data_IF_519725225026
#
_entry.id   IF_519725225026
#
_cell.length_a   1.000
_cell.length_b   1.000
_cell.length_c   1.000
_cell.angle_alpha   90.00
_cell.angle_beta   90.00
_cell.angle_gamma   90.00
#
_symmetry.space_group_name_H-M   'P 1'
#
loop_
_entity.id
_entity.type
_entity.pdbx_description
1 polymer ?
#
# COMPACT_ATOMS: atom_id res chain seq x y z
N UNK A 1 -61.38 -7.06 37.11
CA UNK A 1 -59.69 -7.96 36.07
C UNK A 1 -59.57 -6.46 35.58
N UNK A 2 -58.35 -6.19 36.07
CA UNK A 2 -57.63 -5.67 35.38
C UNK A 2 -56.00 -6.07 34.23
N UNK A 3 -55.97 -6.18 33.26
CA UNK A 3 -55.34 -6.65 32.62
C UNK A 3 -54.19 -5.62 32.31
N UNK A 4 -52.94 -5.92 33.36
CA UNK A 4 -51.52 -5.20 32.70
C UNK A 4 -50.85 -5.44 31.31
N UNK A 5 -50.84 -5.18 30.54
CA UNK A 5 -50.30 -5.20 29.15
C UNK A 5 -48.92 -4.77 29.27
N UNK A 6 -47.78 -5.47 29.70
CA UNK A 6 -46.56 -5.27 29.50
C UNK A 6 -46.07 -5.24 28.20
N UNK A 7 -45.43 -3.66 27.56
CA UNK A 7 -44.82 -3.83 26.76
C UNK A 7 -43.32 -3.81 26.83
N UNK A 8 -42.82 -5.37 25.97
CA UNK A 8 -41.17 -5.25 26.11
C UNK A 8 -40.55 -4.41 25.33
N UNK A 9 -39.96 -3.03 25.28
CA UNK A 9 -39.24 -2.32 24.53
C UNK A 9 -38.04 -3.45 24.31
N UNK A 10 -37.67 -3.78 23.13
CA UNK A 10 -36.58 -4.17 22.60
C UNK A 10 -35.43 -3.01 22.05
N UNK A 11 -34.05 -2.99 22.68
CA UNK A 11 -33.01 -2.25 22.48
C UNK A 11 -32.74 -3.02 21.36
N UNK A 12 -32.71 -2.82 19.92
CA UNK A 12 -32.14 -3.02 19.18
C UNK A 12 -30.57 -2.40 19.59
N UNK A 13 -29.39 -2.62 19.58
CA UNK A 13 -27.74 -1.97 19.67
C UNK A 13 -27.64 -2.59 18.23
N UNK A 14 -27.54 -1.37 17.36
CA UNK A 14 -27.04 -1.55 16.43
C UNK A 14 -25.05 -1.63 16.81
N UNK A 15 -24.78 -2.95 15.91
CA UNK A 15 -22.92 -2.81 16.55
C UNK A 15 -22.15 -2.18 15.01
N UNK A 16 -22.38 -0.63 15.45
CA UNK A 16 -21.79 -0.15 14.32
C UNK A 16 -20.17 -0.36 14.32
N UNK A 17 -20.10 -1.45 13.07
CA UNK A 17 -18.48 -2.60 13.21
C UNK A 17 -17.12 -0.99 12.37
N UNK A 18 -16.51 -0.69 13.37
CA UNK A 18 -15.41 0.46 13.29
C UNK A 18 -14.54 -0.44 12.46
N UNK A 19 -14.84 -0.11 11.12
CA UNK A 19 -13.68 -0.49 10.31
C UNK A 19 -11.81 0.13 10.92
N UNK A 20 -11.18 -0.38 11.58
CA UNK A 20 -10.14 -0.54 11.91
C UNK A 20 -9.59 -0.19 10.73
N UNK A 21 -8.89 1.28 10.37
CA UNK A 21 -7.61 1.70 9.41
C UNK A 21 -6.58 1.35 10.08
N UNK A 22 -6.13 -0.13 9.10
CA UNK A 22 -5.01 -0.72 9.60
C UNK A 22 -3.65 0.46 9.42
N UNK A 23 -2.90 0.87 10.68
CA UNK A 23 -1.88 1.40 10.28
C UNK A 23 -0.79 0.16 9.11
N UNK A 24 0.23 0.71 8.48
CA UNK A 24 1.03 0.31 7.53
C UNK A 24 1.84 -0.30 8.70
N UNK A 25 2.47 -1.40 8.30
CA UNK A 25 3.42 -2.28 9.28
C UNK A 25 5.00 -2.01 8.22
N UNK A 26 5.50 -1.76 9.07
CA UNK A 26 7.17 -1.04 8.40
C UNK A 26 7.86 -2.54 8.21
N UNK A 27 7.62 -3.47 9.22
CA UNK A 27 8.33 -5.00 8.76
C UNK A 27 8.01 -5.76 7.86
N UNK A 28 6.07 -5.97 7.91
CA UNK A 28 5.82 -6.02 7.00
C UNK A 28 6.27 -5.77 5.95
N UNK A 29 6.21 -4.50 5.35
CA UNK A 29 6.90 -4.00 4.14
C UNK A 29 8.10 -4.48 3.93
N UNK A 30 9.20 -4.18 4.58
CA UNK A 30 10.76 -4.68 4.28
C UNK A 30 10.67 -6.40 3.85
N UNK A 31 9.84 -6.84 4.62
CA UNK A 31 9.64 -8.30 4.01
C UNK A 31 9.06 -9.08 2.99
N UNK A 32 7.99 -8.02 2.84
CA UNK A 32 7.07 -8.19 1.11
C UNK A 32 8.01 -7.62 0.02
N UNK A 33 9.06 -6.54 0.28
CA UNK A 33 10.12 -6.18 -0.90
C UNK A 33 11.42 -6.85 -1.01
N UNK A 34 11.66 -7.52 0.34
CA UNK A 34 12.61 -8.43 0.01
C UNK A 34 12.20 -9.56 -0.68
N UNK A 35 11.26 -10.24 -0.07
CA UNK A 35 10.13 -11.53 -0.69
C UNK A 35 10.21 -11.54 -1.98
N UNK A 36 9.78 -10.25 -2.61
CA UNK A 36 9.06 -9.90 -3.97
C UNK A 36 10.39 -9.73 -5.15
N UNK A 37 11.77 -9.39 -4.49
CA UNK A 37 12.56 -9.49 -4.70
C UNK A 37 13.65 -7.77 -5.66
N UNK A 38 12.26 -7.11 -5.18
CA UNK A 38 12.34 -5.94 -5.09
C UNK A 38 13.94 -5.29 -5.21
N UNK A 39 14.61 -5.67 -4.72
CA UNK A 39 15.95 -5.51 -3.61
C UNK A 39 17.15 -5.85 -5.03
N UNK A 40 16.78 -6.35 -5.73
CA UNK A 40 17.60 -6.85 -6.97
C UNK A 40 17.67 -5.52 -8.37
N UNK A 41 16.51 -4.79 -8.21
CA UNK A 41 16.73 -3.57 -8.77
C UNK A 41 16.78 -2.17 -8.11
N UNK A 42 16.50 -2.15 -7.21
CA UNK A 42 16.60 -0.90 -6.09
C UNK A 42 17.47 -0.90 -4.72
N UNK A 43 17.85 -2.12 -4.89
CA UNK A 43 19.03 -2.16 -3.59
C UNK A 43 18.21 -2.29 -2.43
N UNK A 44 18.91 -2.92 -1.19
CA UNK A 44 18.65 -3.08 -0.39
C UNK A 44 17.70 -2.59 0.60
N UNK A 45 17.53 -0.97 0.58
CA UNK A 45 17.00 -0.15 1.16
C UNK A 45 16.24 1.06 0.09
N UNK A 46 15.86 0.46 -1.22
CA UNK A 46 15.95 0.87 -1.79
C UNK A 46 16.55 2.34 -2.35
N UNK A 47 17.60 2.38 -1.66
CA UNK A 47 18.50 3.45 -2.17
C UNK A 47 19.58 3.38 -2.88
N UNK A 48 19.78 2.60 -3.76
CA UNK A 48 20.72 1.96 -4.44
C UNK A 48 20.23 1.15 -5.91
N UNK A 49 20.40 1.89 -6.94
CA UNK A 49 20.08 0.98 -7.95
C UNK A 49 21.31 0.07 -8.92
N UNK A 50 20.67 -1.03 -9.71
CA UNK A 50 21.41 -1.79 -10.66
C UNK A 50 21.98 -0.96 -11.80
N UNK A 51 20.94 -0.04 -12.07
CA UNK A 51 21.46 0.48 -13.30
C UNK A 51 20.20 2.02 -13.44
N UNK A 52 20.82 3.00 -14.31
CA UNK A 52 19.77 4.30 -14.06
C UNK A 52 18.47 4.58 -14.49
N UNK A 53 18.23 3.37 -15.35
CA UNK A 53 16.84 2.97 -15.41
C UNK A 53 15.95 2.86 -14.55
N UNK A 54 16.64 2.41 -13.07
CA UNK A 54 15.68 1.96 -11.88
C UNK A 54 15.80 3.17 -11.48
N UNK A 55 14.44 3.66 -10.92
CA UNK A 55 14.56 4.67 -10.07
C UNK A 55 15.15 4.42 -8.28
N UNK A 56 15.54 5.29 -7.72
CA UNK A 56 15.93 5.45 -5.65
C UNK A 56 14.66 5.52 -5.37
N UNK A 57 13.79 5.04 -4.48
CA UNK A 57 12.53 4.71 -3.81
C UNK A 57 13.07 5.09 -2.01
N UNK A 58 14.01 5.26 -1.75
CA UNK A 58 14.46 5.54 -0.38
C UNK A 58 13.80 6.56 0.10
N UNK A 59 13.14 7.31 0.92
CA UNK A 59 12.98 8.01 1.28
C UNK A 59 11.47 9.29 0.48
N UNK A 60 11.30 8.48 -0.38
CA UNK A 60 9.99 8.96 -1.39
C UNK A 60 8.73 8.71 -0.43
N UNK A 61 7.29 9.58 -1.16
CA UNK A 61 6.68 9.99 -0.08
C UNK A 61 5.54 8.56 -0.22
N UNK A 62 5.23 8.44 0.87
CA UNK A 62 4.36 6.87 0.71
C UNK A 62 3.31 6.66 -0.04
N UNK A 63 2.19 7.89 -0.21
CA UNK A 63 1.22 8.11 -0.79
C UNK A 63 1.57 8.42 -2.04
N UNK A 64 2.74 8.53 -3.07
CA UNK A 64 2.85 8.83 -4.09
C UNK A 64 3.83 7.21 -4.15
N UNK A 65 4.44 6.47 -3.70
CA UNK A 65 4.66 5.29 -4.05
C UNK A 65 3.47 4.27 -3.82
N UNK A 66 2.30 4.34 -3.05
CA UNK A 66 1.44 3.36 -3.14
C UNK A 66 0.40 4.13 -4.64
N UNK A 67 0.03 5.42 -4.85
CA UNK A 67 -0.21 5.51 -6.18
C UNK A 67 0.19 5.20 -7.51
N UNK A 68 1.61 5.18 -7.43
CA UNK A 68 2.61 4.39 -8.23
C UNK A 68 2.45 2.88 -8.96
N UNK A 69 2.74 2.42 -7.79
CA UNK A 69 2.65 1.00 -7.63
C UNK A 69 1.27 0.50 -8.23
N UNK A 70 -0.09 0.95 -7.61
CA UNK A 70 -1.38 0.69 -8.10
C UNK A 70 -1.53 1.43 -9.74
N UNK A 71 -0.78 2.36 -10.14
CA UNK A 71 -0.81 2.60 -11.40
C UNK A 71 -0.10 1.63 -12.38
N UNK A 72 1.04 0.32 -11.63
CA UNK A 72 1.43 -0.32 -12.96
C UNK A 72 0.44 -1.53 -12.66
N UNK A 73 -0.21 -1.80 -11.21
CA UNK A 73 -1.03 -2.63 -11.11
C UNK A 73 -2.55 -2.57 -12.68
N UNK A 74 -3.16 -1.07 -12.68
CA UNK A 74 -3.80 -0.79 -13.69
C UNK A 74 -3.68 -1.15 -14.64
N UNK A 75 -1.95 -0.92 -15.20
CA UNK A 75 -1.24 -0.90 -16.52
C UNK A 75 -1.40 -2.47 -16.96
N UNK A 76 -1.23 -3.84 -15.92
CA UNK A 76 -1.09 -5.41 -15.94
C UNK A 76 -2.68 -5.25 -16.40
N UNK A 77 -3.77 -5.04 -15.72
CA UNK A 77 -5.31 -5.38 -15.69
C UNK A 77 -6.08 -4.95 -16.73
N UNK A 78 -5.44 -4.31 -17.69
CA UNK A 78 -6.21 -3.92 -18.86
C UNK A 78 -7.39 -3.02 -18.10
N UNK A 79 -6.95 -2.21 -17.05
CA UNK A 79 -7.57 -0.93 -17.00
C UNK A 79 -8.20 -0.11 -17.96
N UNK A 80 -9.50 0.63 -17.90
CA UNK A 80 -9.98 1.74 -18.88
C UNK A 80 -8.50 3.25 -19.19
N UNK A 81 -8.36 3.46 -20.19
CA UNK A 81 -7.57 4.68 -20.38
C UNK A 81 -7.42 5.83 -19.38
N UNK A 82 -8.72 6.07 -19.36
CA UNK A 82 -9.28 6.96 -17.78
C UNK A 82 -8.70 7.06 -16.94
N UNK A 83 -8.22 5.46 -16.10
CA UNK A 83 -7.35 5.26 -15.11
C UNK A 83 -5.82 5.77 -14.99
N UNK A 84 -5.89 6.50 -13.85
CA UNK A 84 -4.24 6.72 -14.03
C UNK A 84 -3.68 5.38 -14.18
N UNK A 85 -2.77 5.07 -15.22
CA UNK A 85 -1.80 3.84 -15.02
C UNK A 85 -0.54 3.93 -15.51
N UNK A 86 0.22 3.18 -15.41
CA UNK A 86 2.07 3.03 -15.89
C UNK A 86 2.02 1.80 -16.51
N UNK A 87 2.64 2.06 -17.69
CA UNK A 87 2.85 0.42 -17.87
C UNK A 87 4.57 0.44 -18.35
N UNK A 88 5.13 -0.60 -18.02
CA UNK A 88 6.53 -1.01 -18.10
C UNK A 88 6.52 -2.30 -17.88
N UNK A 89 7.24 -3.13 -18.71
CA UNK A 89 7.57 -4.63 -18.84
C UNK A 89 7.74 -5.15 -17.68
N UNK A 90 8.60 -4.83 -17.10
CA UNK A 90 9.58 -5.07 -15.84
C UNK A 90 8.73 -4.85 -14.84
N UNK A 91 8.62 -3.78 -14.24
CA UNK A 91 7.61 -3.39 -12.70
C UNK A 91 6.08 -4.22 -13.48
N UNK A 92 5.62 -4.09 -14.44
CA UNK A 92 4.43 -4.83 -14.85
C UNK A 92 4.41 -6.60 -14.29
N UNK A 93 5.52 -7.01 -13.92
CA UNK A 93 5.84 -8.64 -14.15
C UNK A 93 5.90 -8.36 -12.93
N UNK A 94 6.70 -7.59 -11.75
CA UNK A 94 6.56 -7.38 -10.36
C UNK A 94 5.40 -7.28 -9.70
N UNK A 95 4.89 -6.38 -10.38
CA UNK A 95 3.54 -5.57 -9.35
C UNK A 95 2.73 -6.30 -9.12
N UNK A 96 2.74 -7.75 -9.82
CA UNK A 96 1.75 -9.08 -10.30
C UNK A 96 1.32 -9.68 -8.72
N UNK A 97 2.69 -9.60 -8.25
CA UNK A 97 2.95 -10.83 -7.33
C UNK A 97 2.43 -9.74 -5.88
N UNK A 98 2.42 -8.39 -6.13
CA UNK A 98 1.95 -7.69 -4.67
C UNK A 98 0.01 -7.54 -4.36
N UNK A 99 -0.20 -7.53 -3.24
CA UNK A 99 -1.93 -7.90 -3.18
C UNK A 99 -1.57 -5.85 -2.18
N UNK A 100 -2.61 -5.61 -1.92
CA UNK A 100 -3.05 -4.14 -1.62
C UNK A 100 -2.57 -3.94 -0.81
N UNK A 101 -2.20 -4.99 0.56
CA UNK A 101 -1.87 -4.47 2.16
C UNK A 101 0.14 -4.51 1.46
N UNK A 102 0.30 -5.39 0.86
CA UNK A 102 1.98 -5.22 0.57
C UNK A 102 2.29 -4.07 -0.14
N UNK A 103 1.43 -3.91 -0.81
CA UNK A 103 1.91 -2.21 -1.48
C UNK A 103 1.94 -0.71 -0.52
N UNK A 104 0.60 -1.00 0.26
CA UNK A 104 0.92 -0.05 1.58
C UNK A 104 2.10 0.21 2.38
N UNK A 105 2.51 -1.42 2.69
CA UNK A 105 2.95 -1.67 3.78
C UNK A 105 4.90 -1.76 3.60
N UNK A 106 4.91 -1.58 1.82
CA UNK A 106 5.99 -1.28 1.28
C UNK A 106 6.13 0.30 0.67
N UNK A 107 5.22 0.66 0.83
CA UNK A 107 5.15 2.35 0.32
C UNK A 107 5.86 3.16 2.02
N UNK A 108 4.98 2.33 3.19
CA UNK A 108 5.25 2.66 4.25
C UNK A 108 6.72 2.57 4.99
N UNK A 109 6.98 1.46 4.49
CA UNK A 109 8.95 1.14 4.95
C UNK A 109 9.96 1.94 4.10
N UNK A 110 9.40 1.84 2.52
CA UNK A 110 10.13 2.59 1.66
C UNK A 110 10.38 4.56 1.99
N UNK A 111 9.31 4.55 2.41
CA UNK A 111 9.02 6.49 2.90
C UNK A 111 10.02 6.49 4.01
N UNK A 112 9.79 5.40 4.72
CA UNK A 112 10.80 5.76 6.40
C UNK A 112 12.79 5.37 6.11
N UNK A 113 12.98 5.25 4.83
CA UNK A 113 14.20 4.75 5.28
C UNK A 113 14.85 6.47 4.23
N UNK A 114 16.00 6.01 4.96
CA UNK A 114 17.34 7.39 4.71
C UNK A 114 18.18 7.32 3.21
N UNK A 115 17.13 8.72 2.24
CA UNK A 115 17.79 8.62 0.85
C UNK A 115 17.81 9.77 0.48
N UNK A 116 18.23 10.21 -0.80
CA UNK A 116 18.30 11.72 -1.45
C UNK A 116 16.40 11.39 -1.42
N UNK A 117 16.03 10.96 -1.47
CA UNK A 117 14.20 12.07 -1.80
C UNK A 117 14.16 11.84 -0.29
N UNK A 118 14.55 11.69 0.82
CA UNK A 118 13.83 11.57 2.54
C UNK A 118 13.39 13.73 2.37
N UNK A 119 12.49 13.53 3.24
CA UNK A 119 11.54 15.07 3.54
C UNK A 119 11.92 15.42 4.63
N UNK A 120 12.91 16.07 5.13
CA UNK A 120 12.89 17.05 6.49
C UNK A 120 11.17 17.48 6.70
N UNK A 121 10.41 17.54 6.83
CA UNK A 121 9.45 18.07 7.81
C UNK A 121 10.04 19.12 9.00
N UNK A 122 10.41 20.74 8.10
CA UNK A 122 9.97 21.92 8.88
C UNK A 122 9.34 21.64 10.13
#
# INVERSE_FOLDING_TARGET
MKRVSILLSGAVCALVGMASAQAADLAAGKAAFEKNGCVACHGAAGDKTIAPMYPILAGQHDDYLVHALTAYQRGVSNAPNSANIRKNPIMGNEIKKLGSADIVNIAAWLSAQKGPLTHHRK
#
